data_IF_671085077254
#
_entry.id   IF_671085077254
#
_cell.length_a   1.000
_cell.length_b   1.000
_cell.length_c   1.000
_cell.angle_alpha   90.00
_cell.angle_beta   90.00
_cell.angle_gamma   90.00
#
_symmetry.space_group_name_H-M   'P 1'
#
loop_
_entity.id
_entity.type
_entity.pdbx_description
1 polymer ?
#
# COMPACT_ATOMS: atom_id res chain seq x y z
N UNK A 1 32.46 -6.66 -30.78
CA UNK A 1 32.04 -7.07 -29.74
C UNK A 1 31.88 -5.52 -28.83
N UNK A 2 31.09 -5.40 -28.59
CA UNK A 2 30.74 -3.94 -27.68
C UNK A 2 31.15 -3.96 -26.09
N UNK A 3 32.19 -3.60 -26.21
CA UNK A 3 32.36 -3.47 -24.44
C UNK A 3 30.83 -2.90 -23.59
N UNK A 4 30.66 -3.30 -23.50
CA UNK A 4 29.27 -2.88 -22.05
C UNK A 4 30.24 -2.52 -21.05
N UNK A 5 30.62 -1.15 -21.16
CA UNK A 5 31.10 -1.04 -19.62
C UNK A 5 30.38 -1.22 -18.64
N UNK A 6 30.88 -1.77 -17.18
CA UNK A 6 29.92 -1.67 -15.99
C UNK A 6 29.15 -0.05 -15.71
N UNK A 7 30.00 0.94 -16.22
CA UNK A 7 29.42 2.26 -16.19
C UNK A 7 28.41 2.97 -16.68
N UNK A 8 27.85 1.88 -17.85
CA UNK A 8 26.66 2.54 -18.57
C UNK A 8 25.67 1.70 -18.15
N UNK A 9 25.57 0.68 -16.87
CA UNK A 9 24.35 0.33 -16.37
C UNK A 9 23.78 1.54 -15.28
N UNK A 10 22.21 1.80 -15.67
CA UNK A 10 21.91 2.75 -15.00
C UNK A 10 21.85 2.51 -13.21
N UNK A 11 21.76 3.23 -12.79
CA UNK A 11 21.57 3.22 -11.28
C UNK A 11 20.31 2.24 -10.77
N UNK A 12 20.44 0.94 -9.85
CA UNK A 12 19.41 0.68 -9.52
C UNK A 12 18.33 0.89 -8.28
N UNK A 13 18.94 2.02 -7.79
CA UNK A 13 18.43 1.97 -6.34
C UNK A 13 16.90 2.96 -7.05
N UNK A 14 16.63 3.48 -7.86
CA UNK A 14 15.01 3.54 -7.94
C UNK A 14 14.01 1.95 -8.25
N UNK A 15 14.76 1.13 -8.29
CA UNK A 15 13.72 -0.06 -8.10
C UNK A 15 14.04 -1.11 -6.74
N UNK A 16 15.40 -0.62 -5.87
CA UNK A 16 15.67 -1.09 -4.44
C UNK A 16 15.32 -0.55 -3.40
N UNK A 17 15.65 0.77 -3.85
CA UNK A 17 15.18 1.52 -2.50
C UNK A 17 14.29 2.37 -2.79
N UNK A 18 13.54 2.92 -1.58
CA UNK A 18 12.25 3.37 -1.23
C UNK A 18 12.74 4.71 -0.97
N UNK A 19 12.65 5.74 -1.60
CA UNK A 19 13.21 7.43 -1.08
C UNK A 19 12.75 7.80 -0.16
N UNK A 20 13.57 8.63 -0.02
CA UNK A 20 13.82 9.01 1.80
C UNK A 20 12.48 10.01 1.68
N UNK A 21 11.86 10.92 0.48
CA UNK A 21 10.72 11.13 0.74
C UNK A 21 9.43 10.40 0.43
N UNK A 22 9.66 9.79 -0.27
CA UNK A 22 8.12 8.55 -0.23
C UNK A 22 8.17 8.19 1.37
N UNK A 23 9.04 7.50 2.02
CA UNK A 23 8.92 6.76 2.73
C UNK A 23 8.69 8.14 4.50
N UNK A 24 8.72 9.01 4.46
CA UNK A 24 8.02 10.13 4.56
C UNK A 24 6.94 10.19 4.35
N UNK A 25 6.30 10.49 3.30
CA UNK A 25 4.80 10.50 2.87
C UNK A 25 4.83 9.48 3.27
N UNK A 26 4.61 7.82 2.96
CA UNK A 26 4.28 6.48 3.63
C UNK A 26 3.79 6.44 5.34
N UNK A 27 4.94 7.09 6.01
CA UNK A 27 5.33 7.15 7.67
C UNK A 27 4.56 7.92 7.81
N UNK A 28 3.72 8.96 7.06
CA UNK A 28 2.90 10.46 7.80
C UNK A 28 1.47 9.99 7.26
N UNK A 29 1.03 9.23 6.64
CA UNK A 29 0.04 8.67 6.00
C UNK A 29 -0.89 8.45 7.13
N UNK A 30 -2.42 8.83 7.33
CA UNK A 30 -3.51 8.95 8.47
C UNK A 30 -3.64 7.62 8.65
N UNK A 31 -3.21 7.08 9.48
CA UNK A 31 -3.86 5.53 10.32
C UNK A 31 -4.86 5.57 11.00
N UNK A 32 -6.00 4.82 11.44
CA UNK A 32 -6.61 4.62 12.46
C UNK A 32 -6.48 2.88 12.77
N UNK A 33 -5.73 2.73 13.75
CA UNK A 33 -5.72 0.98 14.42
C UNK A 33 -6.56 0.55 14.86
N UNK A 34 -7.98 1.33 14.98
CA UNK A 34 -8.83 0.65 15.32
C UNK A 34 -9.94 0.36 14.32
N UNK A 35 -9.90 1.20 13.21
CA UNK A 35 -10.33 0.97 12.48
C UNK A 35 -10.14 0.43 11.17
N UNK A 36 -9.35 0.54 10.58
CA UNK A 36 -8.29 0.31 9.66
C UNK A 36 -8.34 -0.73 9.15
N UNK A 37 -9.34 -1.74 8.58
CA UNK A 37 -9.22 -3.50 8.38
C UNK A 37 -9.03 -3.65 7.20
N UNK A 38 -8.67 -5.11 6.71
CA UNK A 38 -8.87 -5.58 5.49
C UNK A 38 -9.90 -6.46 5.63
N UNK A 39 -10.89 -6.60 4.53
CA UNK A 39 -11.57 -7.26 4.40
C UNK A 39 -11.89 -8.26 3.00
N UNK A 40 -12.27 -9.45 2.88
CA UNK A 40 -12.46 -10.27 2.05
C UNK A 40 -13.12 -9.75 0.98
N UNK A 41 -12.75 -9.81 -0.18
CA UNK A 41 -13.69 -9.56 -1.63
C UNK A 41 -13.49 -10.38 -2.63
N UNK A 42 -14.15 -10.93 -3.22
CA UNK A 42 -14.19 -11.53 -4.45
C UNK A 42 -13.20 -11.88 -5.52
N UNK A 43 -13.14 -10.28 -6.18
CA UNK A 43 -12.77 -10.38 -7.70
C UNK A 43 -10.85 -9.65 -6.80
N UNK A 44 -10.87 -9.07 -6.00
CA UNK A 44 -9.54 -8.46 -5.59
C UNK A 44 -8.91 -9.34 -4.41
N UNK A 45 -9.44 -9.80 -3.88
CA UNK A 45 -8.99 -10.84 -2.72
C UNK A 45 -9.20 -10.05 -1.53
N UNK A 46 -8.62 -9.31 -1.50
CA UNK A 46 -8.79 -8.46 -0.37
C UNK A 46 -8.75 -6.56 -0.81
N UNK A 47 -9.64 -6.01 0.41
CA UNK A 47 -10.34 -4.47 0.26
C UNK A 47 -9.31 -3.75 1.20
N UNK A 48 -9.05 -2.68 1.35
CA UNK A 48 -8.78 -2.03 2.70
C UNK A 48 -10.58 -1.23 2.77
N UNK A 49 -10.84 -1.43 3.71
CA UNK A 49 -11.79 -1.39 4.43
C UNK A 49 -11.74 0.22 6.41
N UNK A 50 -12.80 0.76 6.41
CA UNK A 50 -13.42 1.24 7.64
C UNK A 50 -14.34 1.06 8.21
N UNK A 51 -14.47 0.51 9.49
CA UNK A 51 -15.02 0.12 10.52
C UNK A 51 -15.98 1.35 10.73
N UNK A 52 -17.45 1.06 10.15
CA UNK A 52 -18.14 2.38 10.57
C UNK A 52 -19.15 2.27 12.21
N UNK A 53 -19.35 0.86 12.10
CA UNK A 53 -20.16 0.34 13.31
C UNK A 53 -19.79 -1.19 13.85
N UNK A 54 -20.67 -1.26 14.97
CA UNK A 54 -20.59 -2.93 15.48
C UNK A 54 -21.77 -3.49 15.73
N UNK A 55 -22.57 -4.34 15.45
CA UNK A 55 -23.58 -4.90 15.94
C UNK A 55 -23.49 -6.48 16.86
N UNK A 56 -23.50 -6.21 17.69
CA UNK A 56 -22.51 -8.12 18.43
C UNK A 56 -21.64 -8.01 17.56
N UNK A 57 -21.63 -9.29 17.03
CA UNK A 57 -20.56 -10.03 16.25
C UNK A 57 -20.38 -9.96 15.14
N UNK A 58 -21.61 -8.42 14.19
CA UNK A 58 -21.41 -8.34 12.66
C UNK A 58 -20.80 -6.58 12.69
N UNK A 59 -19.92 -6.62 12.03
CA UNK A 59 -19.28 -5.23 11.86
C UNK A 59 -19.69 -4.52 10.58
N UNK A 60 -20.35 -3.06 10.38
CA UNK A 60 -20.73 -2.55 8.95
C UNK A 60 -18.82 -1.65 8.65
N UNK A 61 -18.51 -2.16 7.26
CA UNK A 61 -17.53 -1.85 6.65
C UNK A 61 -17.39 -1.07 5.38
N UNK A 62 -16.57 0.24 5.58
CA UNK A 62 -16.73 1.32 4.01
C UNK A 62 -16.01 0.94 3.53
N UNK A 63 -16.20 0.28 1.95
CA UNK A 63 -14.86 0.09 1.65
C UNK A 63 -15.15 1.16 0.74
N UNK A 64 -14.03 1.97 0.74
CA UNK A 64 -13.51 2.75 -0.81
C UNK A 64 -12.88 2.39 -2.05
N UNK A 65 -13.41 2.00 -2.99
CA UNK A 65 -12.70 1.67 -4.21
C UNK A 65 -11.76 2.59 -4.48
N UNK A 66 -10.81 2.18 -4.72
CA UNK A 66 -10.24 2.98 -5.36
C UNK A 66 -9.97 3.29 -6.78
N UNK A 67 -10.78 4.04 -7.83
CA UNK A 67 -10.56 4.10 -8.74
C UNK A 67 -9.61 4.43 -9.47
#
# INVERSE_FOLDING_TARGET
MGHNDPSDDPDPSEYLIVSLEQKRKDQTKPYDGKKMVWVPDPEKCFLLGEIQSTKGDICTVSVKGEE
#
